data_IF_540964578054
#
_entry.id   IF_540964578054
#
_cell.length_a   1.000
_cell.length_b   1.000
_cell.length_c   1.000
_cell.angle_alpha   90.00
_cell.angle_beta   90.00
_cell.angle_gamma   90.00
#
_symmetry.space_group_name_H-M   'P 1'
#
loop_
_entity.id
_entity.type
_entity.pdbx_description
1 polymer ?
#
# COMPACT_ATOMS: atom_id res chain seq x y z
N UNK A 1 -54.23 -11.46 28.33
CA UNK A 1 -53.85 -10.48 27.10
C UNK A 1 -52.78 -9.81 27.54
N UNK A 2 -51.75 -10.07 27.31
CA UNK A 2 -50.11 -9.30 27.32
C UNK A 2 -49.44 -9.75 25.99
N UNK A 3 -49.01 -8.91 24.79
CA UNK A 3 -48.37 -9.77 23.36
C UNK A 3 -46.75 -9.14 24.43
N UNK A 4 -45.95 -9.75 24.33
CA UNK A 4 -44.34 -9.40 24.44
C UNK A 4 -44.07 -9.54 22.86
N UNK A 5 -43.86 -7.59 22.09
CA UNK A 5 -43.47 -7.79 21.02
C UNK A 5 -41.54 -7.98 21.02
N UNK A 6 -41.43 -9.11 20.56
CA UNK A 6 -39.94 -9.01 20.11
C UNK A 6 -39.74 -8.00 19.43
N UNK A 7 -38.59 -7.58 20.41
CA UNK A 7 -37.65 -5.99 18.85
C UNK A 7 -36.28 -7.05 18.85
N UNK A 8 -36.76 -7.30 17.39
CA UNK A 8 -35.32 -8.01 16.49
C UNK A 8 -35.02 -7.05 16.26
N UNK A 9 -34.21 -6.35 16.72
CA UNK A 9 -33.27 -5.47 16.78
C UNK A 9 -31.67 -6.27 15.46
N UNK A 10 -32.22 -6.41 14.76
CA UNK A 10 -31.23 -6.19 13.95
C UNK A 10 -29.91 -5.29 13.92
N UNK A 11 -29.07 -5.55 14.72
CA UNK A 11 -27.57 -5.00 14.88
C UNK A 11 -27.17 -4.87 14.17
N UNK A 12 -27.07 -4.21 13.10
CA UNK A 12 -26.10 -3.44 12.08
C UNK A 12 -24.87 -3.75 12.88
N UNK A 13 -24.58 -4.49 13.12
CA UNK A 13 -22.77 -4.80 13.44
C UNK A 13 -21.42 -4.48 12.17
N UNK A 14 -21.25 -3.02 12.40
CA UNK A 14 -20.47 -2.00 11.97
C UNK A 14 -19.16 -2.95 12.79
N UNK A 15 -18.78 -4.31 12.23
CA UNK A 15 -17.15 -4.64 12.15
C UNK A 15 -16.21 -3.54 12.31
N UNK A 16 -15.94 -2.43 12.95
CA UNK A 16 -14.81 -1.73 12.98
C UNK A 16 -13.50 -2.70 12.94
N UNK A 17 -13.33 -3.01 11.90
CA UNK A 17 -11.99 -3.57 11.65
C UNK A 17 -10.73 -2.63 12.22
N UNK A 18 -9.69 -3.25 13.59
CA UNK A 18 -8.62 -2.41 13.79
C UNK A 18 -7.50 -3.04 13.19
N UNK A 19 -7.24 -2.52 12.03
CA UNK A 19 -5.98 -1.96 11.38
C UNK A 19 -4.28 -2.80 12.04
N UNK A 20 -4.11 -3.88 11.83
CA UNK A 20 -2.72 -3.89 12.61
C UNK A 20 -1.56 -3.62 11.73
N UNK A 21 -0.48 -3.16 11.99
CA UNK A 21 0.55 -2.90 10.84
C UNK A 21 0.81 -3.53 10.01
N UNK A 22 0.02 -3.40 9.06
CA UNK A 22 0.40 -3.78 7.28
C UNK A 22 1.57 -4.07 7.01
N UNK A 23 2.44 -4.92 6.38
CA UNK A 23 3.33 -5.56 5.76
C UNK A 23 4.06 -5.42 4.97
N UNK A 24 5.17 -4.95 3.82
CA UNK A 24 5.24 -4.85 2.59
C UNK A 24 6.64 -5.63 2.92
N UNK A 25 6.50 -7.46 2.14
CA UNK A 25 7.63 -7.92 1.89
C UNK A 25 8.50 -8.03 0.90
N UNK A 26 9.79 -6.67 0.92
CA UNK A 26 10.69 -6.54 -0.41
C UNK A 26 11.60 -7.93 -0.73
N UNK A 27 11.17 -8.38 -1.89
CA UNK A 27 12.15 -9.51 -2.28
C UNK A 27 13.11 -8.71 -3.75
N UNK A 28 14.07 -9.48 -4.48
CA UNK A 28 14.85 -8.84 -5.64
C UNK A 28 14.29 -8.21 -6.69
N UNK A 29 12.56 -8.97 -7.05
CA UNK A 29 12.06 -8.10 -8.25
C UNK A 29 10.26 -8.00 -7.51
N UNK A 30 10.16 -8.70 -6.82
CA UNK A 30 8.71 -8.82 -6.55
C UNK A 30 8.59 -8.46 -4.68
N UNK A 31 7.31 -7.35 -4.84
CA UNK A 31 6.63 -6.63 -3.61
C UNK A 31 5.15 -7.28 -3.37
N UNK A 32 5.70 -7.45 -2.19
CA UNK A 32 4.18 -8.56 -1.14
C UNK A 32 3.45 -7.80 -0.10
N UNK A 33 2.43 -7.19 -0.36
CA UNK A 33 1.72 -7.15 1.06
C UNK A 33 0.91 -7.71 1.50
N UNK A 34 1.01 -7.61 2.67
CA UNK A 34 0.30 -8.36 3.57
C UNK A 34 -0.86 -7.68 4.85
N UNK A 35 -1.71 -7.48 4.01
CA UNK A 35 -2.91 -6.68 5.46
C UNK A 35 -3.32 -7.82 6.65
N UNK A 36 -3.61 -7.24 7.74
CA UNK A 36 -4.02 -7.71 8.88
C UNK A 36 -5.57 -7.35 9.05
N UNK A 37 -6.06 -8.28 9.11
CA UNK A 37 -7.28 -8.01 9.49
C UNK A 37 -8.59 -8.26 10.73
N UNK A 38 -8.72 -7.84 11.73
CA UNK A 38 -8.95 -8.39 13.02
C UNK A 38 -11.29 -8.72 12.81
N UNK A 39 -11.57 -10.31 12.69
CA UNK A 39 -13.12 -10.43 12.92
C UNK A 39 -13.70 -10.59 14.13
N UNK A 40 -14.51 -10.83 14.34
CA UNK A 40 -15.27 -11.65 15.01
C UNK A 40 -15.91 -12.33 14.21
N UNK A 41 -15.55 -14.07 14.68
CA UNK A 41 -16.15 -15.14 13.95
C UNK A 41 -17.18 -15.87 15.15
N UNK A 42 -18.23 -16.35 14.61
CA UNK A 42 -19.21 -17.07 15.11
C UNK A 42 -18.25 -19.21 15.01
N UNK A 43 -18.59 -19.74 15.85
CA UNK A 43 -18.32 -21.26 14.95
C UNK A 43 -19.41 -21.55 14.20
N UNK A 44 -18.41 -22.30 13.33
CA UNK A 44 -19.25 -22.65 12.17
C UNK A 44 -18.87 -21.74 10.77
N UNK A 45 -19.98 -21.20 10.14
CA UNK A 45 -19.96 -20.72 8.74
C UNK A 45 -20.16 -19.25 9.07
N UNK A 46 -18.92 -18.37 8.76
CA UNK A 46 -18.92 -17.11 8.80
C UNK A 46 -18.83 -16.34 7.21
N UNK A 47 -19.49 -15.36 7.06
CA UNK A 47 -19.45 -14.47 5.52
C UNK A 47 -19.26 -13.35 6.09
N UNK A 48 -17.79 -12.91 5.57
CA UNK A 48 -17.20 -11.32 6.07
C UNK A 48 -16.97 -10.62 4.80
N UNK A 49 -17.14 -9.46 4.95
CA UNK A 49 -17.06 -8.37 3.76
C UNK A 49 -18.41 -7.85 3.48
N UNK A 50 -17.78 -6.26 2.47
CA UNK A 50 -16.80 -6.25 2.17
C UNK A 50 -15.25 -6.02 2.54
N UNK A 51 -14.30 -6.62 2.38
CA UNK A 51 -13.23 -5.96 2.56
C UNK A 51 -12.59 -5.12 1.47
N UNK A 52 -11.55 -3.86 2.29
CA UNK A 52 -11.59 -3.39 0.83
C UNK A 52 -9.64 -3.65 1.12
N UNK A 53 -9.19 -4.37 -0.15
CA UNK A 53 -7.53 -4.69 -0.50
C UNK A 53 -6.92 -2.97 -1.08
N UNK A 54 -5.41 -2.87 -0.61
CA UNK A 54 -4.43 -2.11 -1.24
C UNK A 54 -4.78 -1.89 -2.27
N UNK A 55 -5.23 -1.37 -3.31
CA UNK A 55 -5.54 -0.95 -4.51
C UNK A 55 -4.52 -1.08 -5.78
N UNK A 56 -2.98 -1.54 -4.87
CA UNK A 56 -2.14 -2.11 -6.33
C UNK A 56 -2.13 -3.08 -5.68
N UNK A 57 -2.89 -4.33 -5.50
CA UNK A 57 -3.22 -5.42 -5.84
C UNK A 57 -3.96 -5.34 -7.10
N UNK A 58 -3.08 -6.34 -8.14
CA UNK A 58 -3.60 -6.21 -9.96
C UNK A 58 -3.77 -7.49 -10.00
N UNK A 59 -3.80 -8.63 -9.02
CA UNK A 59 -4.04 -9.83 -9.34
C UNK A 59 -5.07 -10.20 -8.22
N UNK A 60 -6.39 -11.45 -8.92
CA UNK A 60 -6.56 -12.11 -8.27
C UNK A 60 -6.08 -13.41 -7.59
N UNK A 61 -4.98 -13.02 -7.23
CA UNK A 61 -4.02 -14.39 -6.39
C UNK A 61 -4.01 -13.59 -4.48
N UNK A 62 -4.76 -13.79 -4.04
CA UNK A 62 -4.51 -13.87 -2.62
C UNK A 62 -4.08 -14.96 -2.09
N UNK A 63 -3.81 -15.34 -0.98
CA UNK A 63 -2.74 -16.08 -0.13
C UNK A 63 -4.00 -15.62 1.37
N UNK A 64 -4.28 -17.11 2.04
CA UNK A 64 -4.92 -16.18 3.62
C UNK A 64 -4.28 -17.67 4.49
N UNK A 65 -3.98 -16.53 5.53
CA UNK A 65 -3.41 -17.29 7.14
C UNK A 65 -4.40 -16.84 8.03
N UNK A 66 -4.53 -17.55 9.03
CA UNK A 66 -6.02 -17.38 9.88
C UNK A 66 -5.60 -18.23 10.63
N UNK A 67 -5.79 -18.30 12.33
CA UNK A 67 -5.70 -19.28 13.38
C UNK A 67 -7.52 -20.13 13.08
N UNK A 68 -7.09 -21.33 13.42
CA UNK A 68 -8.65 -22.20 13.78
C UNK A 68 -9.56 -21.38 13.54
N UNK A 69 -9.03 -21.48 11.89
CA UNK A 69 -10.17 -21.77 10.98
C UNK A 69 -9.09 -21.48 9.43
N UNK A 70 -10.56 -21.50 8.94
CA UNK A 70 -10.08 -21.97 7.12
C UNK A 70 -10.79 -20.80 6.44
N UNK A 71 -10.46 -20.33 5.12
CA UNK A 71 -11.37 -19.70 4.44
C UNK A 71 -11.75 -20.48 3.18
N UNK A 72 -12.88 -20.76 3.30
CA UNK A 72 -13.22 -21.93 2.35
C UNK A 72 -13.72 -21.50 0.94
N UNK A 73 -13.87 -20.51 0.73
CA UNK A 73 -14.01 -19.68 -0.69
C UNK A 73 -14.14 -17.86 -0.42
N UNK A 74 -13.97 -17.82 -1.46
CA UNK A 74 -13.75 -16.07 -1.83
C UNK A 74 -14.40 -15.59 -3.29
N UNK A 75 -15.34 -14.62 -3.18
CA UNK A 75 -15.87 -13.34 -4.13
C UNK A 75 -14.53 -11.83 -3.95
N UNK A 76 -14.09 -12.15 -5.21
CA UNK A 76 -13.23 -10.69 -5.31
C UNK A 76 -13.58 -9.76 -6.54
N UNK A 77 -14.07 -8.65 -6.10
CA UNK A 77 -14.71 -7.55 -6.62
C UNK A 77 -13.32 -6.67 -7.44
N UNK A 78 -12.74 -6.57 -8.39
CA UNK A 78 -11.53 -6.09 -9.13
C UNK A 78 -12.06 -4.06 -9.01
N UNK A 79 -11.37 -3.30 -8.65
CA UNK A 79 -11.41 -2.43 -9.33
C UNK A 79 -11.00 -1.88 -10.43
N UNK A 80 -11.47 -1.31 -10.99
CA UNK A 80 -11.09 -0.73 -12.65
C UNK A 80 -9.68 0.28 -12.64
N UNK A 81 -8.80 -0.42 -13.43
CA UNK A 81 -7.24 -0.29 -13.77
C UNK A 81 -7.57 1.41 -13.86
N UNK A 82 -8.47 2.41 -14.92
CA UNK A 82 -7.96 3.80 -15.09
C UNK A 82 -8.96 4.30 -14.03
N UNK A 83 -7.70 5.48 -13.21
CA UNK A 83 -8.03 6.10 -11.99
C UNK A 83 -9.02 6.92 -12.63
N UNK A 84 -9.06 7.45 -13.66
CA UNK A 84 -10.06 8.91 -14.36
C UNK A 84 -11.55 8.21 -14.22
N UNK A 85 -11.97 7.04 -14.52
CA UNK A 85 -13.39 6.43 -14.32
C UNK A 85 -13.92 6.70 -12.97
N UNK A 86 -12.41 5.95 -11.77
CA UNK A 86 -12.77 5.70 -10.78
C UNK A 86 -13.18 7.39 -9.66
N UNK A 87 -12.77 8.48 -10.65
CA UNK A 87 -12.76 9.70 -9.74
C UNK A 87 -14.31 10.33 -10.16
N UNK A 88 -14.72 9.97 -11.22
CA UNK A 88 -16.41 10.31 -11.93
C UNK A 88 -16.99 10.25 -10.41
N UNK A 89 -17.68 11.00 -10.08
CA UNK A 89 -18.94 11.16 -8.91
C UNK A 89 -18.28 11.67 -7.61
N UNK A 90 -17.34 11.32 -7.74
CA UNK A 90 -16.52 12.03 -6.23
C UNK A 90 -15.95 12.99 -5.93
N UNK A 91 -15.84 13.14 -4.54
CA UNK A 91 -15.63 15.00 -4.32
C UNK A 91 -14.12 15.08 -3.91
N UNK A 92 -13.60 15.71 -4.54
CA UNK A 92 -11.99 15.92 -4.64
C UNK A 92 -11.31 17.13 -4.59
N UNK A 93 -10.43 16.64 -3.90
CA UNK A 93 -9.75 18.23 -3.57
C UNK A 93 -8.41 18.20 -4.51
N UNK A 94 -8.07 19.32 -5.38
CA UNK A 94 -6.49 19.48 -6.01
C UNK A 94 -5.97 20.49 -5.40
N UNK A 95 -4.76 20.48 -5.35
CA UNK A 95 -3.64 21.63 -4.92
C UNK A 95 -2.58 21.66 -6.24
N UNK A 96 -2.90 23.18 -6.58
CA UNK A 96 -1.20 23.29 -7.05
C UNK A 96 -0.97 24.85 -6.99
N UNK A 97 -0.12 25.12 -7.03
CA UNK A 97 1.01 26.25 -7.09
C UNK A 97 0.44 27.34 -6.31
N UNK A 98 -0.32 27.39 -4.89
CA UNK A 98 -0.97 27.99 -4.23
C UNK A 98 -2.33 28.04 -4.70
N UNK A 99 -2.92 27.38 -5.23
CA UNK A 99 -4.71 27.39 -5.38
C UNK A 99 -4.95 25.93 -4.65
N UNK A 100 -6.06 25.80 -4.17
CA UNK A 100 -6.79 24.43 -3.80
C UNK A 100 -8.45 24.33 -4.18
N UNK A 101 -8.53 23.47 -5.13
CA UNK A 101 -9.94 22.85 -5.46
C UNK A 101 -10.48 22.22 -4.98
N UNK A 102 -11.84 22.17 -4.36
CA UNK A 102 -12.88 21.31 -3.90
C UNK A 102 -13.91 21.40 -5.04
N UNK A 103 -14.45 19.76 -5.09
CA UNK A 103 -15.38 20.01 -6.05
C UNK A 103 -15.64 18.50 -5.99
N UNK A 104 -17.05 17.88 -6.23
CA UNK A 104 -17.46 16.64 -6.83
C UNK A 104 -17.35 16.30 -8.45
N UNK A 105 -16.33 15.53 -8.81
CA UNK A 105 -15.98 15.18 -10.56
C UNK A 105 -17.11 15.06 -11.27
N UNK A 106 -17.35 15.88 -12.16
CA UNK A 106 -18.50 15.77 -13.43
C UNK A 106 -18.04 14.52 -14.59
N UNK A 107 -16.38 15.25 -15.15
CA UNK A 107 -15.89 14.26 -15.91
C UNK A 107 -14.22 15.13 -16.12
N UNK A 108 -13.87 13.82 -16.72
CA UNK A 108 -12.05 14.48 -16.82
C UNK A 108 -11.74 14.04 -18.32
N UNK A 109 -11.55 15.19 -18.83
CA UNK A 109 -10.96 15.07 -20.01
C UNK A 109 -9.14 14.83 -20.23
N UNK A 110 -8.40 14.74 -21.36
CA UNK A 110 -7.12 14.55 -21.31
C UNK A 110 -6.42 15.22 -20.76
N UNK A 111 -6.78 17.00 -20.65
CA UNK A 111 -5.62 17.68 -20.03
C UNK A 111 -6.67 18.64 -19.07
N UNK A 112 -7.89 17.91 -18.84
CA UNK A 112 -8.90 18.54 -17.86
C UNK A 112 -9.59 18.35 -16.84
N UNK A 113 -9.82 18.17 -15.67
CA UNK A 113 -11.26 18.24 -14.51
C UNK A 113 -12.13 18.77 -14.14
N UNK A 114 -12.98 18.40 -14.88
CA UNK A 114 -14.71 19.55 -14.81
C UNK A 114 -15.47 18.94 -12.84
N UNK A 115 -15.00 20.08 -12.26
CA UNK A 115 -15.79 20.11 -10.98
C UNK A 115 -17.15 20.58 -10.48
N UNK A 116 -18.27 20.25 -9.91
CA UNK A 116 -19.05 21.02 -9.38
C UNK A 116 -18.43 20.99 -7.77
N UNK A 117 -18.50 22.66 -7.65
CA UNK A 117 -18.51 22.93 -6.38
C UNK A 117 -19.83 23.78 -5.75
N UNK A 118 -19.67 24.11 -4.17
CA UNK A 118 -20.42 24.65 -3.79
C UNK A 118 -20.57 26.58 -4.35
N UNK A 119 -19.56 26.93 -5.18
CA UNK A 119 -19.92 28.20 -6.20
C UNK A 119 -20.16 27.85 -7.55
N UNK A 120 -20.43 26.83 -8.29
CA UNK A 120 -20.94 26.32 -9.44
C UNK A 120 -19.82 25.33 -9.82
N UNK A 121 -19.90 25.03 -11.33
CA UNK A 121 -19.36 24.09 -11.75
C UNK A 121 -17.75 25.18 -12.66
N UNK A 122 -16.39 24.16 -12.19
CA UNK A 122 -15.31 24.79 -12.34
C UNK A 122 -14.65 23.90 -13.59
N UNK A 123 -13.37 24.20 -13.62
CA UNK A 123 -12.97 23.30 -15.07
C UNK A 123 -11.42 23.86 -14.67
N UNK A 124 -10.90 22.80 -14.32
CA UNK A 124 -9.16 22.51 -13.74
C UNK A 124 -8.62 21.88 -14.56
N UNK A 125 -6.86 22.57 -15.29
CA UNK A 125 -6.50 21.29 -15.20
C UNK A 125 -6.12 20.53 -15.07
N UNK A 126 -5.70 18.75 -16.01
CA UNK A 126 -5.62 17.43 -15.08
C UNK A 126 -4.33 18.12 -14.63
N UNK A 127 -4.08 18.51 -13.27
CA UNK A 127 -2.55 18.46 -12.96
C UNK A 127 -1.72 17.00 -13.52
N UNK A 128 -0.76 17.29 -14.17
CA UNK A 128 0.57 16.40 -14.58
C UNK A 128 1.08 15.70 -13.40
N UNK A 129 0.64 14.49 -13.58
CA UNK A 129 0.91 13.67 -12.46
C UNK A 129 2.45 13.97 -12.40
N UNK A 130 3.24 14.03 -10.81
CA UNK A 130 2.18 14.61 -9.29
C UNK A 130 2.03 15.58 -8.84
N UNK A 131 0.56 16.17 -9.25
CA UNK A 131 0.08 17.59 -8.53
C UNK A 131 -0.88 16.71 -7.89
N UNK A 132 -1.03 17.11 -6.46
CA UNK A 132 -1.95 16.19 -5.12
C UNK A 132 -2.87 16.38 -5.49
N UNK A 133 -3.81 15.27 -5.32
CA UNK A 133 -5.22 15.05 -5.95
C UNK A 133 -5.84 14.37 -4.41
N UNK A 134 -6.68 14.66 -3.32
CA UNK A 134 -6.90 14.09 -2.20
C UNK A 134 -8.67 14.22 -2.59
N UNK A 135 -9.18 13.31 -2.06
CA UNK A 135 -10.43 13.01 -1.54
C UNK A 135 -11.32 12.54 -0.17
N UNK A 136 -11.98 12.83 -0.19
CA UNK A 136 -12.59 13.29 1.38
C UNK A 136 -12.91 11.53 2.07
N UNK A 137 -13.24 10.79 1.20
CA UNK A 137 -12.99 9.49 1.61
C UNK A 137 -11.85 8.67 0.60
N UNK A 138 -11.10 8.26 1.30
CA UNK A 138 -9.50 7.74 0.86
C UNK A 138 -9.47 7.58 -0.54
N UNK A 139 -8.70 8.16 -1.62
CA UNK A 139 -8.91 7.27 -2.46
C UNK A 139 -8.59 6.11 -2.86
N UNK A 140 -7.45 5.69 -2.02
CA UNK A 140 -7.41 4.49 -1.49
C UNK A 140 -8.88 3.47 -1.72
N UNK A 141 -10.09 3.85 -0.43
CA UNK A 141 -11.17 3.03 -0.55
C UNK A 141 -12.24 2.88 -1.88
N UNK A 142 -11.66 4.46 -3.17
CA UNK A 142 -12.60 4.11 -4.04
C UNK A 142 -11.75 3.36 -5.40
N UNK A 143 -10.31 3.40 -5.41
CA UNK A 143 -9.53 2.12 -5.90
C UNK A 143 -9.20 1.11 -5.62
N UNK A 144 -9.68 0.55 -4.45
CA UNK A 144 -9.68 -0.43 -3.59
C UNK A 144 -10.37 -2.04 -4.58
N UNK A 145 -9.74 -3.02 -5.14
CA UNK A 145 -10.48 -4.07 -5.16
C UNK A 145 -11.26 -4.37 -3.80
N UNK A 146 -12.30 -5.10 -3.52
CA UNK A 146 -12.83 -5.88 -2.60
C UNK A 146 -12.97 -7.41 -2.57
N UNK A 147 -12.98 -7.47 -1.25
CA UNK A 147 -13.46 -9.86 -1.05
C UNK A 147 -14.14 -9.39 0.00
N UNK A 148 -15.08 -10.50 -0.65
CA UNK A 148 -16.09 -11.14 0.82
C UNK A 148 -15.66 -12.52 0.59
N UNK A 149 -15.17 -12.89 1.92
CA UNK A 149 -14.67 -13.86 1.99
C UNK A 149 -15.83 -15.27 2.90
N UNK A 150 -15.97 -16.78 2.70
CA UNK A 150 -16.52 -17.65 3.39
C UNK A 150 -15.57 -18.85 3.84
N UNK A 151 -15.50 -18.52 5.60
CA UNK A 151 -14.81 -18.59 6.67
C UNK A 151 -15.47 -20.02 7.47
N UNK A 152 -14.87 -20.81 7.32
CA UNK A 152 -15.15 -21.93 8.60
C UNK A 152 -13.97 -21.94 9.91
N UNK A 153 -14.74 -21.54 11.20
CA UNK A 153 -14.31 -21.12 12.06
C UNK A 153 -14.38 -22.80 13.07
N UNK A 154 -13.22 -23.19 13.91
CA UNK A 154 -14.07 -24.36 14.62
C UNK A 154 -14.33 -23.43 16.25
N UNK A 155 -13.98 -22.38 16.45
CA UNK A 155 -14.25 -21.67 17.63
C UNK A 155 -14.95 -20.20 17.51
N UNK A 156 -15.83 -19.59 18.26
CA UNK A 156 -16.44 -18.40 18.15
C UNK A 156 -15.51 -17.28 19.62
N UNK A 157 -14.62 -16.39 18.58
CA UNK A 157 -14.25 -15.77 18.97
C UNK A 157 -13.18 -14.44 18.31
N UNK A 158 -12.40 -13.66 18.44
CA UNK A 158 -11.85 -12.97 17.61
C UNK A 158 -11.02 -13.70 17.11
N UNK A 159 -10.49 -12.71 15.78
CA UNK A 159 -9.13 -13.92 14.47
C UNK A 159 -8.77 -12.68 14.23
N UNK A 160 -7.61 -12.76 13.70
CA UNK A 160 -6.98 -12.35 12.61
C UNK A 160 -6.48 -13.10 11.36
N UNK A 161 -7.02 -12.16 10.71
CA UNK A 161 -6.93 -12.73 9.20
C UNK A 161 -5.61 -12.20 8.56
N UNK A 162 -4.71 -12.67 7.95
CA UNK A 162 -3.88 -11.84 6.88
C UNK A 162 -4.24 -12.44 5.81
N UNK A 163 -4.43 -11.12 5.12
CA UNK A 163 -4.21 -11.20 3.25
C UNK A 163 -3.26 -11.43 2.75
N UNK A 164 -2.16 -12.04 2.36
CA UNK A 164 -1.16 -11.68 1.44
C UNK A 164 -1.22 -11.48 0.40
N UNK A 165 -0.78 -11.17 -0.87
CA UNK A 165 -1.10 -10.56 -2.14
C UNK A 165 0.17 -9.96 -2.85
N UNK A 166 0.34 -9.38 -4.25
CA UNK A 166 1.17 -9.43 -5.19
C UNK A 166 1.17 -7.87 -5.05
N UNK A 167 2.25 -7.00 -5.12
CA UNK A 167 1.85 -5.65 -5.59
C UNK A 167 2.85 -5.06 -5.94
N UNK A 168 2.26 -3.75 -7.14
CA UNK A 168 3.65 -3.37 -8.14
C UNK A 168 3.75 -1.90 -8.10
N UNK A 169 4.72 -1.47 -8.32
CA UNK A 169 5.72 0.12 -8.13
C UNK A 169 6.26 -0.11 -6.87
N UNK A 170 6.23 -0.77 -6.14
CA UNK A 170 7.23 -1.00 -4.44
C UNK A 170 8.59 -1.75 -5.36
N UNK A 171 9.99 -0.70 -5.48
CA UNK A 171 10.81 -0.98 -5.36
C UNK A 171 11.90 -0.66 -4.81
N UNK A 172 13.22 -2.16 -4.17
CA UNK A 172 14.39 -1.77 -3.22
C UNK A 172 15.86 -1.65 -4.36
N UNK A 173 16.80 -1.04 -3.74
CA UNK A 173 18.33 -1.47 -4.44
C UNK A 173 19.41 -0.69 -2.94
N UNK A 174 20.64 -1.40 -3.60
CA UNK A 174 21.92 -0.89 -2.56
C UNK A 174 22.20 0.12 -3.20
N UNK A 175 22.76 1.16 -2.99
CA UNK A 175 23.72 1.80 -2.83
C UNK A 175 24.73 2.41 -1.79
N UNK A 176 25.60 2.23 -2.41
CA UNK A 176 27.57 2.19 -1.82
C UNK A 176 27.91 3.55 -2.16
N UNK A 177 28.34 4.30 -0.71
CA UNK A 177 29.31 5.29 -1.03
C UNK A 177 30.70 4.72 -0.13
N UNK A 178 31.72 5.19 -0.94
CA UNK A 178 33.48 4.97 -0.74
C UNK A 178 33.88 6.02 -0.74
N UNK A 179 34.47 6.80 0.18
CA UNK A 179 35.11 7.70 0.59
C UNK A 179 36.41 6.92 1.42
N UNK A 180 37.45 7.26 0.57
CA UNK A 180 38.83 6.95 0.89
C UNK A 180 38.75 5.79 2.04
N UNK A 181 38.16 4.90 1.22
CA UNK A 181 38.41 3.00 1.56
C UNK A 181 37.53 2.95 2.77
N UNK A 182 36.32 3.57 3.16
CA UNK A 182 35.50 3.56 4.08
C UNK A 182 34.31 3.76 2.76
N UNK A 183 33.56 2.39 3.19
CA UNK A 183 31.78 2.43 2.35
C UNK A 183 31.17 1.94 3.52
N UNK A 184 30.08 2.97 2.87
CA UNK A 184 28.98 2.93 3.78
C UNK A 184 27.75 2.27 2.88
N UNK A 185 26.56 2.38 3.13
CA UNK A 185 25.66 1.18 2.36
C UNK A 185 24.17 2.16 2.81
N UNK A 186 23.54 2.55 1.88
CA UNK A 186 22.35 2.93 1.95
C UNK A 186 21.06 1.95 1.36
N UNK A 187 20.33 1.72 1.60
CA UNK A 187 18.84 1.04 1.08
C UNK A 187 18.15 2.39 0.62
N UNK A 188 17.77 2.17 -0.76
CA UNK A 188 16.71 2.83 -1.28
C UNK A 188 15.19 1.77 -1.23
N UNK A 189 14.51 2.45 -0.60
CA UNK A 189 12.98 1.86 -1.55
C UNK A 189 12.34 2.85 -1.87
N UNK A 190 11.78 2.54 -3.17
CA UNK A 190 11.37 3.35 -4.19
C UNK A 190 9.89 3.00 -4.23
N UNK A 191 8.93 3.88 -4.01
CA UNK A 191 7.16 3.81 -4.38
C UNK A 191 7.28 4.51 -5.33
N UNK A 192 6.82 4.14 -6.48
CA UNK A 192 6.51 4.81 -8.03
C UNK A 192 5.01 4.33 -8.30
N UNK A 193 4.27 4.46 -7.21
CA UNK A 193 2.86 4.54 -7.09
C UNK A 193 2.34 5.76 -6.66
N UNK A 194 1.10 5.88 -7.01
CA UNK A 194 0.19 7.07 -6.73
C UNK A 194 -0.13 7.13 -4.92
N UNK A 195 -0.18 5.90 -4.74
CA UNK A 195 -0.44 5.49 -3.14
C UNK A 195 0.62 5.61 -2.45
N UNK A 196 0.40 6.49 -1.28
CA UNK A 196 1.30 6.49 0.11
C UNK A 196 1.08 5.55 1.16
N UNK A 197 1.87 4.98 1.83
CA UNK A 197 1.84 3.72 2.87
C UNK A 197 2.11 4.45 3.92
N UNK A 198 1.24 4.50 4.93
CA UNK A 198 1.12 5.65 6.23
C UNK A 198 1.34 4.21 7.94
N UNK A 199 2.61 4.16 8.18
CA UNK A 199 3.01 3.15 9.48
C UNK A 199 3.03 1.90 8.94
N UNK A 200 3.57 1.59 8.01
CA UNK A 200 3.53 0.45 7.58
C UNK A 200 4.99 -0.43 7.83
N UNK A 201 5.62 -1.64 8.45
CA UNK A 201 6.24 -2.30 8.40
C UNK A 201 6.83 -2.65 6.76
N UNK A 202 8.44 -2.30 6.43
CA UNK A 202 8.68 -3.44 5.53
C UNK A 202 10.03 -4.01 5.54
N UNK A 203 9.84 -5.43 5.43
CA UNK A 203 10.80 -6.14 5.25
C UNK A 203 11.40 -6.60 3.96
N UNK A 204 12.76 -6.22 4.31
CA UNK A 204 13.46 -6.84 3.18
C UNK A 204 14.10 -8.03 3.02
N UNK A 205 13.54 -9.05 2.55
CA UNK A 205 13.90 -10.21 2.71
C UNK A 205 15.15 -10.84 2.78
N UNK A 206 16.12 -9.96 1.05
CA UNK A 206 17.24 -10.58 0.67
C UNK A 206 18.33 -9.88 2.01
N UNK A 207 17.97 -8.86 2.50
CA UNK A 207 18.92 -7.75 3.95
C UNK A 207 18.73 -8.80 5.14
N UNK A 208 17.76 -9.16 5.20
CA UNK A 208 17.73 -10.00 6.79
C UNK A 208 16.99 -8.42 7.46
N UNK A 209 16.25 -6.88 6.68
CA UNK A 209 16.20 -5.80 7.26
C UNK A 209 14.67 -5.77 7.40
N UNK A 210 14.42 -5.74 8.70
CA UNK A 210 13.13 -5.33 9.06
C UNK A 210 13.00 -3.92 9.43
N UNK A 211 12.26 -2.73 8.87
CA UNK A 211 11.82 -1.38 8.79
C UNK A 211 10.32 -0.91 10.05
N UNK A 212 10.11 -0.04 10.52
CA UNK A 212 8.89 -0.62 11.48
C UNK A 212 8.53 0.28 10.90
N UNK A 213 6.53 0.25 11.38
CA UNK A 213 5.85 2.07 11.38
C UNK A 213 6.69 2.92 10.19
N UNK A 214 6.89 2.54 8.85
CA UNK A 214 7.37 3.47 8.07
C UNK A 214 6.26 4.05 7.22
N UNK A 215 6.57 5.40 7.09
CA UNK A 215 6.23 6.04 6.14
C UNK A 215 6.73 5.96 4.60
N UNK A 216 5.84 5.67 3.87
CA UNK A 216 6.78 5.64 2.28
C UNK A 216 5.46 6.48 1.24
N UNK A 217 5.69 7.95 1.34
CA UNK A 217 4.93 8.53 0.26
C UNK A 217 4.78 7.99 -1.18
N UNK A 218 3.98 8.44 -2.11
CA UNK A 218 3.23 8.66 -3.52
C UNK A 218 4.74 8.98 -4.27
N UNK A 219 4.46 8.30 -5.25
CA UNK A 219 6.19 8.64 -6.35
C UNK A 219 7.23 9.53 -5.46
N UNK A 220 7.78 8.11 -4.69
CA UNK A 220 8.86 8.80 -3.64
C UNK A 220 10.34 7.81 -3.24
N UNK A 221 11.30 7.99 -2.97
CA UNK A 221 12.30 7.07 -2.21
C UNK A 221 12.38 7.46 -0.94
N UNK A 222 12.81 7.04 -0.10
CA UNK A 222 13.14 6.52 1.13
C UNK A 222 14.58 6.21 1.00
N UNK A 223 16.07 6.75 1.38
CA UNK A 223 16.56 5.75 1.99
C UNK A 223 17.32 6.24 3.27
N UNK A 224 18.07 4.77 3.37
CA UNK A 224 18.28 4.44 4.69
C UNK A 224 19.83 3.84 5.03
N UNK A 225 20.45 4.91 5.15
CA UNK A 225 21.56 4.19 6.19
C UNK A 225 21.36 2.80 6.67
N UNK A 226 22.13 1.86 6.52
CA UNK A 226 22.38 0.28 7.56
C UNK A 226 23.67 0.08 7.36
N UNK A 227 24.70 -0.68 8.52
CA UNK A 227 25.05 -1.02 8.80
C UNK A 227 25.50 -2.46 8.03
N UNK A 228 26.40 -2.63 6.98
CA UNK A 228 26.39 -4.36 6.61
C UNK A 228 26.81 -5.28 7.43
N UNK A 229 25.58 -6.21 8.40
CA UNK A 229 25.79 -7.32 9.07
C UNK A 229 26.67 -8.04 8.52
N UNK A 230 26.74 -8.74 6.80
CA UNK A 230 26.77 -9.57 6.55
C UNK A 230 28.19 -10.20 5.68
N UNK A 231 29.06 -11.12 5.86
CA UNK A 231 30.55 -11.09 5.12
C UNK A 231 30.18 -11.28 3.46
N UNK A 232 28.92 -10.59 2.97
CA UNK A 232 28.70 -11.06 1.60
C UNK A 232 28.15 -9.63 1.61
N UNK A 233 28.60 -8.92 0.42
CA UNK A 233 28.17 -7.38 0.54
C UNK A 233 26.83 -7.96 -0.50
N UNK A 234 25.64 -6.95 -0.68
CA UNK A 234 24.60 -7.53 -1.68
C UNK A 234 24.90 -6.82 -2.85
N UNK A 235 24.11 -6.97 -3.84
CA UNK A 235 24.43 -6.69 -4.87
C UNK A 235 24.01 -5.04 -4.95
N UNK A 236 24.59 -3.69 -5.46
CA UNK A 236 24.27 -2.68 -5.63
C UNK A 236 25.61 -1.71 -6.53
N UNK A 237 25.24 -0.59 -6.80
CA UNK A 237 25.87 0.55 -7.39
C UNK A 237 26.74 1.30 -5.75
N UNK A 238 28.20 0.85 -6.78
CA UNK A 238 29.23 1.77 -5.57
C UNK A 238 29.35 3.61 -5.79
N UNK A 239 29.27 4.61 -5.72
CA UNK A 239 29.80 5.74 -5.88
C UNK A 239 31.37 6.24 -5.05
N UNK A 240 32.19 5.98 -5.81
CA UNK A 240 33.55 6.38 -5.23
C UNK A 240 34.14 7.86 -5.34
N UNK A 241 34.51 8.00 -4.19
CA UNK A 241 34.91 9.51 -3.45
C UNK A 241 35.89 9.44 -3.18
N UNK A 242 37.15 10.56 -3.89
CA UNK A 242 38.39 10.49 -3.24
C UNK A 242 38.83 11.68 -2.89
N UNK A 243 38.89 11.98 -1.36
CA UNK A 243 39.14 13.13 -0.51
C UNK A 243 37.69 14.45 -0.88
N UNK A 244 36.95 14.01 -0.57
CA UNK A 244 35.38 14.00 -1.37
C UNK A 244 35.16 14.86 -2.28
N UNK A 245 35.96 14.50 -3.60
CA UNK A 245 35.73 14.93 -5.05
C UNK A 245 34.88 13.24 -5.92
N UNK A 246 34.15 13.47 -6.10
CA UNK A 246 33.45 12.23 -6.68
C UNK A 246 34.58 11.52 -7.99
N UNK A 247 35.30 10.23 -8.46
CA UNK A 247 35.79 10.17 -8.65
C UNK A 247 34.87 8.84 -9.83
N UNK A 248 34.06 8.47 -9.87
CA UNK A 248 33.44 7.47 -10.53
C UNK A 248 32.16 6.32 -9.95
N UNK A 249 31.63 5.62 -10.39
CA UNK A 249 30.75 4.22 -10.00
C UNK A 249 31.00 3.33 -10.55
N UNK A 250 31.03 2.11 -9.54
CA UNK A 250 31.36 1.06 -9.41
C UNK A 250 30.05 -0.14 -9.30
N UNK A 251 30.64 -1.26 -9.02
CA UNK A 251 29.08 -2.10 -8.36
C UNK A 251 29.66 -3.27 -7.80
N UNK A 252 28.99 -4.10 -6.69
CA UNK A 252 28.35 -4.79 -5.91
C UNK A 252 28.40 -6.28 -7.02
N UNK A 253 28.73 -7.13 -7.34
CA UNK A 253 27.79 -8.41 -7.74
C UNK A 253 28.66 -9.56 -6.94
N UNK A 254 28.00 -10.57 -6.70
CA UNK A 254 28.29 -11.65 -5.76
C UNK A 254 28.89 -11.65 -4.85
N UNK A 255 28.62 -10.46 -3.67
CA UNK A 255 29.53 -10.05 -2.65
C UNK A 255 31.04 -9.67 -3.14
N UNK A 256 31.14 -8.96 -3.74
CA UNK A 256 32.73 -8.57 -4.51
C UNK A 256 32.48 -7.14 -5.22
N UNK A 257 33.56 -5.98 -4.44
CA UNK A 257 33.07 -4.69 -5.31
C UNK A 257 34.28 -4.94 -6.65
N UNK A 258 33.50 -4.74 -7.84
CA UNK A 258 33.66 -4.63 -8.68
C UNK A 258 33.83 -3.45 -9.38
N UNK A 259 35.62 -2.66 -9.79
CA UNK A 259 35.03 -1.28 -10.46
C UNK A 259 35.12 -1.46 -11.49
#
# INVERSE_FOLDING_TARGET
MKNKVGLFLSGLLFLTSTIFADTIVLTKNKATYIQEEEFMLAEGENILGPVELHPLNTLEILNFEIENAEVVDYIYEPSSLNWKENLIGKEIVISGDSRVFKGKVIEIKKDFITLDTKKGVIIVPTPTFPSKIEIKKSYSSSASPKITFKIISKTSGESKIKISYPIKGIFWKVRYLQNNRKLVAFLVIENNTAFSFTSVDIFVKPLNKKLEKVFLPANSKKIIKFDIKNEKLPEGIVFIYGNGIFKGIGKVKSGKLIK
#
